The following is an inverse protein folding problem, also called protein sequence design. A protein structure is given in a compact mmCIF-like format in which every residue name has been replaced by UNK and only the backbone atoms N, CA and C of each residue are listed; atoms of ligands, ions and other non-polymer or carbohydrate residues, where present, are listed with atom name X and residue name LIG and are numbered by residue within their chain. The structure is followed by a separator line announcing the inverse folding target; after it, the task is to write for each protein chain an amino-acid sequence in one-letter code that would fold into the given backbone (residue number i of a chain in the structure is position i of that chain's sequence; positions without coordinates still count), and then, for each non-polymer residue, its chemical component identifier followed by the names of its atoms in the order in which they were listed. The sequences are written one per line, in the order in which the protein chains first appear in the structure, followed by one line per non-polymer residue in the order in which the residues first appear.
data_IF_229589586360
#
_entry.id   IF_229589586360
#
_cell.length_a   1.000
_cell.length_b   1.000
_cell.length_c   1.000
_cell.angle_alpha   90.00
_cell.angle_beta   90.00
_cell.angle_gamma   90.00
#
_symmetry.space_group_name_H-M   'P 1'
#
loop_
_entity.id
_entity.type
_entity.pdbx_description
1 polymer ?
#
# COMPACT_ATOMS: atom_id res chain seq x y z
N UNK A 1 6.50 -0.56 -27.38
CA UNK A 1 7.71 -0.85 -26.98
C UNK A 1 7.34 -0.90 -25.33
N UNK A 2 6.67 -1.26 -25.02
CA UNK A 2 6.42 -1.36 -23.45
C UNK A 2 8.18 -1.47 -22.63
N UNK A 3 8.03 -0.79 -21.87
CA UNK A 3 9.97 -0.61 -21.11
C UNK A 3 9.74 -2.27 -20.35
N UNK A 4 11.13 -2.03 -19.77
CA UNK A 4 11.40 -2.78 -18.66
C UNK A 4 10.64 -2.19 -17.12
N UNK A 5 10.38 -1.19 -16.88
CA UNK A 5 9.97 -0.74 -16.05
C UNK A 5 8.30 -1.07 -15.88
N UNK A 6 8.26 -0.67 -17.29
CA UNK A 6 6.49 -0.93 -16.92
C UNK A 6 5.85 -2.62 -16.80
N UNK A 7 7.08 -3.65 -17.13
CA UNK A 7 6.48 -4.72 -16.86
C UNK A 7 7.22 -5.07 -15.38
N UNK A 8 7.54 -4.41 -14.70
CA UNK A 8 8.07 -4.88 -13.48
C UNK A 8 6.76 -3.79 -12.38
N UNK A 9 6.31 -3.01 -13.01
CA UNK A 9 5.38 -2.42 -12.41
C UNK A 9 3.87 -3.24 -12.71
N UNK A 10 3.68 -3.85 -13.86
CA UNK A 10 2.25 -4.55 -14.17
C UNK A 10 3.00 -6.01 -13.32
N UNK A 11 4.03 -5.94 -12.97
CA UNK A 11 3.92 -7.51 -12.02
C UNK A 11 4.07 -7.09 -10.88
N UNK A 12 4.40 -6.27 -10.12
CA UNK A 12 3.62 -5.95 -8.43
C UNK A 12 2.61 -5.74 -8.59
N UNK A 13 1.44 -5.13 -9.44
CA UNK A 13 0.08 -4.58 -9.22
C UNK A 13 -0.75 -5.82 -9.56
N UNK A 14 -0.02 -6.95 -10.36
CA UNK A 14 -0.89 -7.90 -10.07
C UNK A 14 -0.32 -9.18 -8.97
N UNK A 15 0.15 -8.66 -7.94
CA UNK A 15 0.59 -8.99 -6.43
C UNK A 15 -0.37 -8.26 -5.61
N UNK A 16 -1.20 -7.31 -6.19
CA UNK A 16 -2.48 -7.16 -5.17
C UNK A 16 -3.50 -7.94 -4.70
N UNK A 17 -4.14 -7.78 -4.04
CA UNK A 17 -5.37 -8.32 -3.50
C UNK A 17 -6.73 -7.44 -3.41
N UNK A 18 -6.49 -5.85 -3.62
CA UNK A 18 -7.61 -5.14 -3.36
C UNK A 18 -7.33 -4.17 -5.17
N UNK A 19 -7.94 -4.51 -6.14
CA UNK A 19 -7.85 -3.18 -7.15
C UNK A 19 -9.30 -3.01 -7.18
N UNK A 20 -9.26 -1.69 -8.06
CA UNK A 20 -10.21 -0.92 -8.35
C UNK A 20 -11.40 -2.10 -9.42
N UNK A 21 -12.47 -1.89 -9.34
CA UNK A 21 -13.57 -2.38 -10.45
C UNK A 21 -13.98 -1.67 -11.44
N UNK A 22 -13.86 -0.26 -11.54
CA UNK A 22 -14.27 0.20 -12.34
C UNK A 22 -13.59 1.91 -11.98
N UNK A 23 -13.70 2.51 -13.35
CA UNK A 23 -13.26 4.06 -13.30
C UNK A 23 -14.19 5.17 -12.54
N UNK A 24 -15.12 4.38 -11.99
CA UNK A 24 -16.13 5.36 -11.28
C UNK A 24 -15.64 5.04 -9.23
N UNK A 25 -15.25 3.98 -9.25
CA UNK A 25 -14.51 3.58 -8.11
C UNK A 25 -13.24 4.24 -7.48
N UNK A 26 -12.53 4.68 -8.90
CA UNK A 26 -11.17 5.10 -9.00
C UNK A 26 -11.49 6.99 -8.54
N UNK A 27 -12.38 7.17 -9.13
CA UNK A 27 -12.46 8.54 -8.97
C UNK A 27 -13.08 9.24 -7.40
N UNK A 28 -14.06 8.13 -7.47
CA UNK A 28 -14.93 7.95 -5.90
C UNK A 28 -13.75 7.97 -4.72
N UNK A 29 -12.72 6.85 -4.90
CA UNK A 29 -11.55 7.26 -3.99
C UNK A 29 -10.45 8.43 -3.85
N UNK A 30 -10.14 8.71 -5.28
CA UNK A 30 -9.87 10.24 -5.49
C UNK A 30 -10.51 11.38 -4.51
N UNK A 31 -11.68 11.44 -4.97
CA UNK A 31 -12.82 12.75 -4.82
C UNK A 31 -12.51 12.23 -3.09
N UNK A 32 -13.03 11.28 -2.11
CA UNK A 32 -12.40 11.00 -0.91
C UNK A 32 -11.55 11.29 -0.40
N UNK A 33 -10.71 10.86 -1.02
CA UNK A 33 -9.21 11.39 -0.22
C UNK A 33 -8.69 12.90 -0.50
N UNK A 34 -9.46 13.52 -1.57
CA UNK A 34 -8.64 14.76 -1.97
C UNK A 34 -10.00 15.83 -0.93
N UNK A 35 -10.80 15.48 -1.15
CA UNK A 35 -11.84 16.10 -0.34
C UNK A 35 -11.63 16.42 1.11
N UNK A 36 -11.43 15.07 1.88
CA UNK A 36 -11.03 14.85 3.35
C UNK A 36 -9.75 15.62 3.45
N UNK A 37 -8.61 15.50 2.94
CA UNK A 37 -7.11 16.40 3.31
C UNK A 37 -7.74 17.98 3.18
N UNK A 38 -8.37 18.43 2.18
CA UNK A 38 -8.79 19.58 1.80
C UNK A 38 -9.10 20.12 3.05
N UNK A 39 -10.73 19.67 4.10
CA UNK A 39 -11.53 20.06 5.27
C UNK A 39 -10.26 19.66 5.96
N UNK A 40 -9.73 19.09 6.27
CA UNK A 40 -9.26 17.89 7.38
C UNK A 40 -7.95 19.09 7.99
N UNK A 41 -7.49 19.49 7.02
CA UNK A 41 -6.53 20.18 7.52
C UNK A 41 -6.36 21.72 6.36
N UNK A 42 -7.31 23.08 6.64
CA UNK A 42 -7.75 23.81 6.09
C UNK A 42 -6.77 25.16 6.09
N UNK A 43 -6.08 25.00 7.12
CA UNK A 43 -4.71 25.70 7.45
C UNK A 43 -3.44 25.35 6.37
N UNK A 44 -3.02 23.90 6.33
CA UNK A 44 -2.29 23.64 5.90
C UNK A 44 -2.36 23.76 4.39
N UNK A 45 -1.09 22.77 4.13
CA UNK A 45 -1.09 22.27 2.27
C UNK A 45 -2.31 21.24 1.92
N UNK A 46 -3.26 21.15 2.91
CA UNK A 46 -3.91 20.05 2.86
C UNK A 46 -5.07 19.93 1.48
N UNK A 47 -5.18 21.01 0.71
CA UNK A 47 -5.60 21.17 -0.86
C UNK A 47 -5.01 20.81 -1.91
N UNK A 48 -3.38 20.58 -2.02
CA UNK A 48 -2.29 20.13 -2.71
C UNK A 48 -1.08 19.00 -2.56
N UNK A 49 -1.17 19.16 -1.20
CA UNK A 49 -0.34 17.92 -0.01
C UNK A 49 -0.30 17.39 1.00
N UNK A 50 -1.32 15.78 0.67
CA UNK A 50 -1.22 15.01 2.04
C UNK A 50 -0.06 15.28 3.34
N UNK A 51 -0.72 16.05 4.80
CA UNK A 51 0.35 15.83 5.54
C UNK A 51 0.67 14.49 6.36
N UNK A 52 1.30 14.22 5.71
CA UNK A 52 1.87 12.96 5.98
C UNK A 52 2.24 12.48 7.45
N UNK A 53 2.88 13.85 7.99
CA UNK A 53 3.17 13.41 9.71
C UNK A 53 1.83 13.13 10.36
N UNK A 54 0.63 13.46 10.06
CA UNK A 54 -0.57 12.68 10.83
C UNK A 54 -1.19 11.75 9.81
N UNK A 55 -1.06 11.57 8.35
CA UNK A 55 -1.73 10.68 7.59
C UNK A 55 -0.62 9.27 7.30
N UNK A 56 0.41 9.45 8.16
CA UNK A 56 1.24 7.97 7.70
C UNK A 56 0.65 7.02 7.93
N UNK A 57 0.69 6.60 9.14
CA UNK A 57 -0.21 5.69 9.79
C UNK A 57 -1.44 5.17 8.99
N UNK A 58 -2.74 5.43 9.02
CA UNK A 58 -4.06 5.36 8.02
C UNK A 58 -3.30 4.90 6.32
N UNK A 59 -2.76 6.22 5.89
CA UNK A 59 -2.19 5.52 4.74
C UNK A 59 -1.30 4.32 4.62
N UNK A 60 -0.60 3.91 5.15
CA UNK A 60 0.23 2.67 5.27
C UNK A 60 -1.07 1.45 5.78
N UNK A 61 -1.65 1.84 6.35
CA UNK A 61 -2.59 1.10 6.71
C UNK A 61 -3.97 0.45 5.57
N UNK A 62 -4.05 1.71 4.62
CA UNK A 62 -4.91 1.44 3.23
C UNK A 62 -4.09 0.74 2.61
N UNK A 63 -2.76 0.93 2.40
CA UNK A 63 -2.12 0.20 0.94
C UNK A 63 -1.83 -1.50 1.80
N UNK A 64 -1.91 -1.51 3.07
CA UNK A 64 -1.55 -3.19 3.66
C UNK A 64 -2.48 -3.70 3.12
N UNK A 65 -4.02 -3.03 3.35
CA UNK A 65 -5.05 -4.05 2.92
C UNK A 65 -5.04 -4.41 1.42
N UNK A 66 -4.40 -3.40 0.59
CA UNK A 66 -4.29 -3.48 -0.78
C UNK A 66 -3.35 -4.78 -1.17
N UNK A 67 -2.49 -5.37 -0.27
CA UNK A 67 -1.68 -6.49 -0.47
C UNK A 67 -2.10 -7.36 1.09
N UNK A 68 -3.49 -7.09 1.77
CA UNK A 68 -4.21 -8.35 1.62
C UNK A 68 -3.56 -8.67 3.21
N UNK A 69 -2.73 -7.66 4.22
CA UNK A 69 -1.42 -8.42 5.42
C UNK A 69 -2.88 -7.24 6.51
N UNK A 70 -2.65 -8.24 7.41
CA UNK A 70 -3.05 -7.49 9.23
C UNK A 70 -3.02 -6.06 9.28
N UNK A 71 -4.18 -5.26 9.61
CA UNK A 71 -3.56 -3.73 9.88
C UNK A 71 -3.64 -3.76 11.48
N UNK A 72 -4.17 -4.60 11.60
CA UNK A 72 -4.33 -4.37 13.47
C UNK A 72 -3.29 -5.28 13.92
N UNK A 73 -2.50 -4.82 14.12
CA UNK A 73 -0.55 -5.35 15.11
C UNK A 73 -0.40 -5.26 16.37
N UNK A 74 -1.60 -4.69 17.38
CA UNK A 74 -1.10 -4.97 18.22
C UNK A 74 -2.19 -6.30 19.26
N UNK A 75 -1.75 -6.62 19.84
CA UNK A 75 -2.25 -7.98 20.98
C UNK A 75 -3.29 -8.01 21.75
N UNK A 76 -3.48 -6.65 21.49
CA UNK A 76 -5.34 -6.42 22.11
C UNK A 76 -5.79 -5.16 21.42
N UNK A 77 -7.56 -5.16 21.51
CA UNK A 77 -8.01 -4.34 21.28
C UNK A 77 -7.59 -2.62 22.26
N UNK A 78 -7.56 -3.28 23.48
CA UNK A 78 -7.61 -2.35 23.88
C UNK A 78 -5.74 -1.46 23.54
N UNK A 79 -5.02 -1.93 23.45
CA UNK A 79 -3.83 -1.36 23.09
C UNK A 79 -3.74 -1.00 21.78
N UNK A 80 -4.74 -1.16 20.50
CA UNK A 80 -4.79 -0.36 19.20
C UNK A 80 -5.66 1.07 19.47
N UNK A 81 -6.73 0.99 20.63
CA UNK A 81 -6.70 2.46 21.06
C UNK A 81 -6.05 3.19 21.66
N UNK A 82 -5.20 2.85 23.12
CA UNK A 82 -4.34 3.42 23.60
C UNK A 82 -3.10 3.78 23.86
N UNK A 83 -2.30 2.97 22.61
CA UNK A 83 -1.24 2.58 22.49
C UNK A 83 -0.76 2.98 21.36
N UNK A 84 0.81 3.77 21.22
CA UNK A 84 1.21 4.27 20.06
C UNK A 84 1.78 3.48 19.20
N UNK A 85 1.38 3.07 17.57
CA UNK A 85 1.82 2.27 17.18
C UNK A 85 3.64 2.60 16.89
N UNK A 86 4.40 1.75 16.85
CA UNK A 86 5.74 1.92 16.40
C UNK A 86 6.76 0.85 15.61
N UNK A 87 7.67 1.08 14.74
CA UNK A 87 8.15 0.49 13.72
C UNK A 87 8.12 -1.52 14.56
N UNK A 88 8.47 -1.01 15.68
CA UNK A 88 8.38 -2.89 16.15
C UNK A 88 7.37 -3.58 16.08
N UNK A 89 5.61 -2.89 15.86
CA UNK A 89 4.69 -3.25 15.67
C UNK A 89 4.51 -3.96 14.26
N UNK A 90 4.88 -3.11 13.25
CA UNK A 90 5.00 -4.24 12.00
C UNK A 90 6.53 -5.11 11.54
N UNK A 91 6.84 -5.79 13.00
CA UNK A 91 7.60 -6.88 12.59
C UNK A 91 6.92 -8.04 12.03
N UNK A 92 7.46 -8.47 11.07
CA UNK A 92 7.34 -9.37 10.14
C UNK A 92 6.43 -9.63 9.11
N UNK A 93 6.21 -7.97 9.03
CA UNK A 93 5.23 -7.74 8.18
C UNK A 93 5.58 -8.50 6.50
N UNK A 94 6.85 -8.49 5.80
CA UNK A 94 7.17 -8.90 4.97
C UNK A 94 6.74 -10.63 4.85
N UNK A 95 7.10 -11.41 5.74
CA UNK A 95 7.16 -12.53 6.10
C UNK A 95 5.70 -13.14 5.65
N UNK A 96 4.75 -12.40 6.49
CA UNK A 96 3.14 -12.66 6.92
C UNK A 96 2.88 -12.07 4.70
N UNK A 97 3.51 -10.94 4.39
CA UNK A 97 2.93 -11.03 3.13
C UNK A 97 3.46 -11.87 2.51
N UNK A 98 4.61 -12.62 2.41
CA UNK A 98 4.86 -14.07 1.52
C UNK A 98 5.00 -15.07 1.53
N UNK A 99 3.85 -15.17 2.73
CA UNK A 99 3.34 -16.37 3.23
C UNK A 99 1.92 -16.54 2.49
N UNK A 100 1.29 -15.12 2.15
CA UNK A 100 -0.01 -15.39 1.72
C UNK A 100 0.05 -15.04 0.66
N UNK A 101 1.01 -15.03 -0.51
CA UNK A 101 1.01 -14.54 -1.94
C UNK A 101 2.15 -15.49 -2.29
N UNK A 102 2.24 -16.48 -1.90
CA UNK A 102 3.15 -17.82 -1.80
C UNK A 102 4.60 -17.19 -2.34
N UNK A 103 5.46 -17.41 -1.56
CA UNK A 103 7.30 -17.15 -2.03
C UNK A 103 7.43 -17.47 -3.30
N UNK A 104 7.34 -19.01 -4.04
CA UNK A 104 7.49 -18.60 -5.53
C UNK A 104 6.90 -17.93 -6.80
N UNK A 105 5.35 -17.53 -6.39
CA UNK A 105 4.92 -16.21 -7.24
C UNK A 105 5.72 -15.36 -6.80
N UNK A 106 6.22 -14.60 -6.31
CA UNK A 106 7.04 -13.26 -5.52
C UNK A 106 8.41 -13.63 -6.61
N UNK A 107 8.86 -14.75 -5.89
CA UNK A 107 10.21 -14.80 -6.87
C UNK A 107 10.39 -15.36 -8.15
N UNK A 108 9.43 -16.22 -9.19
CA UNK A 108 8.74 -15.76 -10.37
C UNK A 108 8.41 -14.09 -10.93
N UNK A 109 7.88 -13.40 -10.18
CA UNK A 109 7.81 -11.66 -10.70
C UNK A 109 9.02 -10.63 -10.47
N UNK A 110 9.28 -11.65 -9.72
CA UNK A 110 10.67 -10.31 -9.64
C UNK A 110 12.15 -11.14 -10.02
N UNK A 111 11.82 -12.48 -10.61
CA UNK A 111 12.94 -12.41 -11.73
C UNK A 111 12.99 -12.65 -12.90
N UNK A 112 11.34 -12.03 -13.30
CA UNK A 112 10.69 -11.66 -14.77
C UNK A 112 11.22 -10.64 -14.57
N UNK A 113 11.27 -9.39 -13.21
CA UNK A 113 11.62 -8.19 -13.88
C UNK A 113 12.86 -8.00 -13.53
N UNK A 114 13.84 -9.03 -13.33
CA UNK A 114 15.32 -8.73 -13.54
C UNK A 114 15.97 -9.19 -14.38
N UNK A 115 15.55 -10.57 -14.83
CA UNK A 115 15.78 -11.09 -16.96
C UNK A 115 15.58 -10.10 -17.60
N UNK A 116 14.42 -9.39 -17.46
CA UNK A 116 13.87 -8.61 -18.39
C UNK A 116 14.95 -7.49 -18.39
N UNK A 117 15.65 -6.74 -17.23
CA UNK A 117 16.31 -5.84 -17.47
C UNK A 117 17.77 -6.30 -17.71
N UNK A 118 18.47 -7.09 -18.13
CA UNK A 118 19.57 -7.49 -18.63
C UNK A 118 19.82 -7.68 -20.15
N UNK A 119 18.73 -7.41 -20.52
CA UNK A 119 19.39 -7.50 -22.56
C UNK A 119 19.26 -6.09 -22.91
N UNK A 120 19.58 -4.58 -22.40
CA UNK A 120 20.50 -3.92 -22.88
C UNK A 120 21.58 -3.54 -22.70
#
# INVERSE_FOLDING_TARGET
MVGSRDLAFAGMISTLDRLPTSDQEITDEIMLHTQWGKWRYPCGYGADLPDFVFEGLPYVNMLMKDLGVETHRKSSRLQELTSPYLPADFRGLVDEWKQGHGASEIEIATHKVVTSGTDE
#
